data_IF_436345387675
#
_entry.id   IF_436345387675
#
_cell.length_a   1.000
_cell.length_b   1.000
_cell.length_c   1.000
_cell.angle_alpha   90.00
_cell.angle_beta   90.00
_cell.angle_gamma   90.00
#
_symmetry.space_group_name_H-M   'P 1'
#
loop_
_entity.id
_entity.type
_entity.pdbx_description
1 polymer ?
#
# COMPACT_ATOMS: atom_id res chain seq x y z
N UNK A 1 16.30 -23.86 27.48
CA UNK A 1 16.79 -22.63 27.19
C UNK A 1 16.83 -21.93 25.59
N UNK A 2 16.02 -21.48 25.54
CA UNK A 2 15.40 -20.29 24.50
C UNK A 2 16.03 -20.61 23.12
N UNK A 3 15.72 -20.79 22.35
CA UNK A 3 15.89 -20.24 21.06
C UNK A 3 14.87 -20.03 20.75
N UNK A 4 14.59 -18.10 20.94
CA UNK A 4 13.93 -16.94 20.19
C UNK A 4 14.38 -17.09 18.75
N UNK A 5 14.26 -17.77 18.00
CA UNK A 5 14.49 -17.44 16.28
C UNK A 5 13.93 -16.50 15.87
N UNK A 6 14.54 -15.24 15.48
CA UNK A 6 14.48 -14.07 15.60
C UNK A 6 13.88 -14.62 13.93
N UNK A 7 12.76 -14.28 13.62
CA UNK A 7 12.01 -14.66 12.75
C UNK A 7 11.26 -12.90 12.47
N UNK A 8 12.58 -12.51 11.52
CA UNK A 8 12.34 -10.85 10.80
C UNK A 8 11.23 -10.99 9.91
N UNK A 9 10.07 -10.44 10.99
CA UNK A 9 8.87 -10.08 10.42
C UNK A 9 8.81 -9.73 9.32
N UNK A 10 8.09 -10.45 8.20
CA UNK A 10 7.76 -10.36 6.61
C UNK A 10 6.85 -9.19 6.97
N UNK A 11 7.07 -8.28 6.94
CA UNK A 11 5.89 -7.10 7.09
C UNK A 11 6.35 -6.01 6.03
N UNK A 12 5.65 -5.76 5.33
CA UNK A 12 4.95 -4.42 4.48
C UNK A 12 4.91 -3.34 5.24
N UNK A 13 4.88 -2.25 5.62
CA UNK A 13 4.35 -1.28 6.00
C UNK A 13 3.74 -0.50 4.94
N UNK A 14 2.88 0.27 4.52
CA UNK A 14 2.50 0.75 3.42
C UNK A 14 1.44 1.93 3.78
N UNK A 15 1.28 3.07 2.91
CA UNK A 15 0.17 3.58 3.53
C UNK A 15 -1.04 3.12 2.80
N UNK A 16 -2.30 3.54 3.92
CA UNK A 16 -3.76 3.26 3.40
C UNK A 16 -4.18 3.42 1.87
N UNK A 17 -3.99 4.46 1.38
CA UNK A 17 -3.70 4.72 0.40
C UNK A 17 -3.36 4.33 -0.83
N UNK A 18 -1.84 3.46 -0.28
CA UNK A 18 -0.93 3.15 -1.40
C UNK A 18 -1.35 1.32 -1.39
N UNK A 19 -2.53 1.26 -0.97
CA UNK A 19 -3.53 -0.13 -1.18
C UNK A 19 -4.02 -0.01 -2.15
N UNK A 20 -4.89 0.93 -2.62
CA UNK A 20 -6.05 1.78 -4.24
C UNK A 20 -4.46 1.51 -4.95
N UNK A 21 -3.78 2.18 -4.36
CA UNK A 21 -2.85 3.04 -6.15
C UNK A 21 -1.81 1.10 -6.64
N UNK A 22 -1.32 0.81 -5.45
CA UNK A 22 -0.64 -0.48 -6.12
C UNK A 22 -1.55 -1.70 -6.79
N UNK A 23 -2.36 -1.67 -6.06
CA UNK A 23 -3.51 -2.80 -7.27
C UNK A 23 -3.99 -1.88 -8.44
N UNK A 24 -4.18 -0.58 -8.20
CA UNK A 24 -4.41 0.19 -10.19
C UNK A 24 -2.81 0.77 -10.70
N UNK A 25 -1.80 0.75 -9.62
CA UNK A 25 -0.53 0.62 -10.40
C UNK A 25 -0.57 0.26 -12.14
N UNK A 26 0.31 0.87 -13.08
CA UNK A 26 0.22 0.76 -14.56
C UNK A 26 1.83 1.45 -15.06
N UNK A 27 2.35 1.58 -13.95
CA UNK A 27 3.74 1.89 -14.69
C UNK A 27 3.99 3.48 -14.99
N UNK A 28 3.06 4.35 -14.28
CA UNK A 28 3.14 5.64 -15.11
C UNK A 28 2.36 6.94 -13.96
N UNK A 29 3.11 8.31 -13.95
CA UNK A 29 1.90 9.31 -13.56
C UNK A 29 3.18 10.17 -12.49
N UNK A 30 3.95 9.52 -12.42
CA UNK A 30 5.06 9.60 -11.24
C UNK A 30 6.63 10.09 -11.81
N UNK A 31 7.32 10.68 -10.75
CA UNK A 31 8.55 10.83 -11.14
C UNK A 31 9.25 9.21 -11.28
N UNK A 32 10.49 9.38 -12.11
CA UNK A 32 11.31 8.14 -12.73
C UNK A 32 11.34 7.27 -10.94
N UNK A 33 12.03 7.46 -9.98
CA UNK A 33 12.21 6.96 -8.91
C UNK A 33 11.01 6.62 -7.88
N UNK A 34 9.61 7.60 -8.25
CA UNK A 34 8.76 6.98 -7.00
C UNK A 34 8.05 5.84 -8.02
N UNK A 35 8.09 6.51 -9.18
CA UNK A 35 7.42 5.09 -10.25
C UNK A 35 8.14 3.56 -9.90
N UNK A 36 9.66 3.46 -10.03
CA UNK A 36 10.17 2.74 -9.63
C UNK A 36 9.90 1.95 -7.82
N UNK A 37 9.38 2.82 -7.35
CA UNK A 37 9.10 2.38 -5.79
C UNK A 37 7.86 1.48 -5.36
N UNK A 38 6.73 2.35 -6.48
CA UNK A 38 5.47 1.84 -6.94
C UNK A 38 5.47 0.77 -7.16
N UNK A 39 6.38 0.40 -8.34
CA UNK A 39 6.60 -0.97 -9.21
C UNK A 39 7.01 -2.14 -7.72
N UNK A 40 8.27 -1.80 -7.32
CA UNK A 40 8.67 -2.50 -6.31
C UNK A 40 7.78 -2.99 -5.24
N UNK A 41 7.21 -2.27 -4.46
CA UNK A 41 5.84 -2.27 -3.95
C UNK A 41 4.95 -2.90 -4.11
N UNK A 42 4.10 -2.94 -5.35
CA UNK A 42 3.07 -3.70 -6.12
C UNK A 42 4.05 -4.62 -6.14
N UNK A 43 4.81 -4.84 -6.54
CA UNK A 43 5.45 -6.23 -7.25
C UNK A 43 5.35 -7.86 -6.03
N UNK A 44 6.20 -6.66 -5.19
CA UNK A 44 6.25 -7.57 -3.56
C UNK A 44 4.72 -8.00 -3.21
N UNK A 45 3.37 -6.82 -2.69
CA UNK A 45 2.52 -7.40 -2.31
C UNK A 45 2.01 -8.17 -3.04
N UNK A 46 2.25 -8.35 -4.47
CA UNK A 46 1.55 -9.85 -5.16
C UNK A 46 2.19 -10.85 -5.74
N UNK A 47 3.33 -11.05 -4.97
CA UNK A 47 3.91 -11.92 -5.52
C UNK A 47 3.38 -13.35 -4.82
N UNK A 48 2.50 -13.49 -3.94
CA UNK A 48 1.95 -14.32 -3.26
C UNK A 48 2.28 -14.94 -1.88
N UNK A 49 3.26 -14.21 -1.88
CA UNK A 49 4.66 -14.86 -0.70
C UNK A 49 3.67 -14.39 1.28
N UNK A 50 2.39 -14.39 0.81
CA UNK A 50 1.55 -14.07 2.39
C UNK A 50 2.36 -13.53 3.10
N UNK A 51 3.19 -12.30 2.74
CA UNK A 51 3.13 -10.86 3.58
C UNK A 51 2.21 -10.03 4.43
N UNK A 52 2.92 -9.81 5.83
CA UNK A 52 1.68 -9.01 6.37
C UNK A 52 2.45 -7.67 6.20
N UNK A 53 0.39 -7.11 5.92
CA UNK A 53 0.69 -5.74 5.27
C UNK A 53 0.32 -4.77 6.87
N UNK A 54 1.08 -3.74 7.08
CA UNK A 54 0.76 -3.03 8.49
C UNK A 54 0.66 -1.55 7.53
N UNK A 55 -0.94 -1.12 8.14
CA UNK A 55 -1.51 -0.13 6.92
C UNK A 55 -1.18 1.39 7.66
N UNK A 56 -0.41 2.74 7.46
CA UNK A 56 -0.12 3.90 8.09
C UNK A 56 -1.10 4.72 7.25
N UNK A 57 -1.56 5.74 7.89
CA UNK A 57 -1.77 7.45 7.76
C UNK A 57 -0.66 8.15 7.86
N UNK A 58 0.71 7.67 7.44
CA UNK A 58 2.25 8.32 8.16
C UNK A 58 3.02 7.49 6.51
N UNK A 59 3.77 8.69 6.43
CA UNK A 59 4.82 8.04 5.23
C UNK A 59 5.69 6.25 5.06
N UNK A 60 5.45 5.97 4.02
CA UNK A 60 5.80 4.41 4.00
C UNK A 60 7.21 4.74 3.01
N UNK A 61 8.14 3.60 2.98
CA UNK A 61 9.51 3.65 2.08
C UNK A 61 9.06 4.06 0.52
N UNK A 62 8.04 4.49 -0.32
CA UNK A 62 8.03 4.78 -1.24
C UNK A 62 7.98 6.34 -1.13
N UNK A 63 7.49 6.75 0.11
CA UNK A 63 7.52 8.67 0.39
C UNK A 63 8.56 9.12 -0.36
N UNK A 64 9.93 8.45 0.13
CA UNK A 64 11.26 8.97 0.21
C UNK A 64 11.72 9.41 -1.05
N UNK A 65 10.84 9.09 -2.48
CA UNK A 65 11.06 9.17 -3.66
C UNK A 65 9.84 10.23 -4.09
N UNK A 66 8.82 10.53 -3.86
CA UNK A 66 7.71 11.44 -3.98
C UNK A 66 8.61 12.92 -3.83
N UNK A 67 8.63 13.32 -5.04
CA UNK A 67 9.28 14.68 -5.56
C UNK A 67 8.10 15.59 -4.72
N UNK A 68 7.05 15.79 -4.24
CA UNK A 68 6.28 16.51 -3.31
C UNK A 68 6.68 16.10 -1.89
N UNK A 69 7.68 15.29 -1.12
CA UNK A 69 8.60 15.36 -0.09
C UNK A 69 8.92 16.26 0.33
N UNK A 70 8.91 16.88 1.44
CA UNK A 70 9.29 18.00 2.19
C UNK A 70 9.78 17.54 3.80
N UNK A 71 11.56 17.47 2.95
CA UNK A 71 12.20 17.69 4.48
C UNK A 71 12.63 18.35 4.59
N UNK A 72 12.85 19.24 6.36
CA UNK A 72 13.54 20.63 6.57
C UNK A 72 15.04 19.77 5.84
N UNK A 73 15.47 21.90 6.07
CA UNK A 73 17.21 21.66 5.50
C UNK A 73 17.41 21.89 6.64
N UNK A 74 16.90 22.03 7.81
CA UNK A 74 17.47 22.06 8.85
C UNK A 74 18.69 21.32 9.43
N UNK A 75 19.98 21.47 10.11
CA UNK A 75 21.05 20.59 10.32
C UNK A 75 20.77 19.86 11.63
N UNK A 76 20.45 18.69 11.74
CA UNK A 76 20.58 17.45 12.79
C UNK A 76 21.42 18.41 13.19
N UNK A 77 21.16 18.93 14.87
CA UNK A 77 22.46 19.00 16.01
C UNK A 77 22.71 17.90 15.93
N UNK A 78 24.47 17.88 15.51
CA UNK A 78 24.99 16.83 16.10
C UNK A 78 24.97 15.40 14.66
N UNK A 79 24.88 15.91 13.36
CA UNK A 79 24.38 15.03 12.12
C UNK A 79 24.53 13.43 12.13
N UNK A 80 23.78 13.25 13.62
CA UNK A 80 23.54 11.36 13.56
C UNK A 80 22.08 11.02 13.52
N UNK A 81 21.16 11.90 12.69
CA UNK A 81 19.82 11.69 13.07
C UNK A 81 19.17 11.54 11.53
N UNK A 82 18.58 10.18 11.32
CA UNK A 82 17.93 9.90 10.48
C UNK A 82 17.27 10.93 9.63
N UNK A 83 16.85 11.27 8.86
CA UNK A 83 15.82 12.66 7.78
C UNK A 83 14.87 12.26 8.50
N UNK A 84 14.29 13.52 9.39
CA UNK A 84 12.62 12.83 10.14
C UNK A 84 11.68 14.08 8.30
N UNK A 85 10.68 12.48 7.93
CA UNK A 85 10.08 13.04 7.00
C UNK A 85 9.00 14.46 8.10
N UNK A 86 8.51 15.34 7.22
CA UNK A 86 8.07 16.59 7.68
C UNK A 86 6.60 16.88 7.35
N UNK A 87 6.31 16.08 5.94
CA UNK A 87 5.02 16.15 5.02
C UNK A 87 5.03 16.70 3.74
N UNK A 88 3.64 16.36 2.92
CA UNK A 88 3.67 16.32 1.65
C UNK A 88 3.39 18.00 1.24
N UNK A 89 4.21 18.29 0.29
CA UNK A 89 4.32 19.54 -0.43
C UNK A 89 3.00 19.89 -0.97
N UNK A 90 2.35 18.99 -1.07
CA UNK A 90 0.80 18.72 -2.38
C UNK A 90 -0.15 19.99 -1.30
N UNK A 91 -0.91 21.36 -1.60
CA UNK A 91 -1.79 21.75 -0.65
C UNK A 91 -2.88 20.69 0.35
N UNK A 92 -2.81 20.95 1.17
CA UNK A 92 -4.19 20.61 1.92
C UNK A 92 -3.48 19.63 2.49
N UNK A 93 -2.57 18.91 3.16
CA UNK A 93 -2.16 17.69 3.52
C UNK A 93 -3.23 16.63 3.26
N UNK A 94 -4.16 16.95 2.04
CA UNK A 94 -5.00 15.90 1.58
C UNK A 94 -4.50 14.46 1.61
N UNK A 95 -3.05 14.16 1.97
CA UNK A 95 -2.83 12.90 1.48
C UNK A 95 -2.99 11.62 2.74
N UNK A 96 -2.98 12.73 4.06
CA UNK A 96 -3.04 12.01 5.09
C UNK A 96 -4.43 11.43 5.53
N UNK A 97 -5.60 12.51 4.87
CA UNK A 97 -7.25 12.94 5.01
C UNK A 97 -7.88 11.30 3.89
N UNK A 98 -6.98 11.07 2.67
CA UNK A 98 -7.06 9.94 1.93
C UNK A 98 -7.11 8.94 2.43
N UNK A 99 -5.31 9.03 3.11
CA UNK A 99 -5.27 7.12 3.77
C UNK A 99 -6.50 7.19 5.02
N UNK A 100 -6.99 7.81 5.58
CA UNK A 100 -7.93 7.87 6.99
C UNK A 100 -9.44 7.52 5.85
N UNK A 101 -9.40 8.18 4.80
CA UNK A 101 -10.84 8.38 4.15
C UNK A 101 -10.83 6.43 3.77
N UNK A 102 -9.53 5.82 3.25
CA UNK A 102 -9.52 4.21 3.06
C UNK A 102 -9.44 3.97 4.14
N UNK A 103 -9.07 4.28 5.05
CA UNK A 103 -9.09 3.01 6.68
C UNK A 103 -10.46 3.50 7.14
N UNK A 104 -11.27 4.35 7.09
CA UNK A 104 -12.47 4.40 7.27
C UNK A 104 -13.64 3.93 6.21
N UNK A 105 -13.60 3.54 4.96
CA UNK A 105 -14.39 3.09 4.03
C UNK A 105 -14.24 1.90 4.27
N UNK A 106 -13.21 0.94 4.59
CA UNK A 106 -12.70 -0.22 4.27
C UNK A 106 -12.95 -0.84 5.71
N UNK A 107 -12.93 0.06 6.63
CA UNK A 107 -13.15 -0.25 8.39
C UNK A 107 -11.74 -0.72 8.98
N UNK A 108 -10.76 -0.70 8.57
CA UNK A 108 -9.70 -0.71 8.89
C UNK A 108 -9.12 -0.04 10.20
N UNK A 109 -7.68 -0.52 10.64
CA UNK A 109 -7.48 0.59 11.69
C UNK A 109 -5.94 0.73 11.25
N UNK A 110 -5.66 2.14 11.31
CA UNK A 110 -4.18 2.30 11.72
C UNK A 110 -3.27 1.92 12.31
N UNK A 111 -2.50 0.97 11.79
CA UNK A 111 -1.09 0.15 12.38
C UNK A 111 -1.46 -1.19 12.63
N UNK A 112 -2.73 -1.48 12.57
CA UNK A 112 -3.11 -2.99 12.82
C UNK A 112 -2.21 -3.24 11.70
N UNK A 113 -2.05 -4.95 11.36
CA UNK A 113 -1.63 -5.99 9.97
C UNK A 113 -2.41 -6.65 10.10
N UNK A 114 -2.45 -7.19 8.35
CA UNK A 114 -3.30 -7.74 7.71
C UNK A 114 -2.31 -8.52 6.55
N UNK A 115 -3.53 -9.80 6.38
CA UNK A 115 -2.66 -10.19 5.45
C UNK A 115 -3.26 -10.04 4.21
N UNK A 116 -2.29 -9.74 3.07
CA UNK A 116 -2.95 -9.24 1.59
C UNK A 116 -4.40 -9.55 0.88
N UNK A 117 -4.27 -11.08 1.08
CA UNK A 117 -5.62 -11.09 0.84
C UNK A 117 -6.97 -11.13 1.19
N UNK A 118 -6.47 -10.56 2.77
CA UNK A 118 -7.69 -10.31 3.57
C UNK A 118 -8.01 -8.53 2.81
N UNK A 119 -6.76 -7.89 2.71
CA UNK A 119 -7.00 -6.43 1.73
C UNK A 119 -7.92 -6.12 0.55
N UNK A 120 -7.26 -7.70 0.21
CA UNK A 120 -7.93 -7.53 -1.19
C UNK A 120 -9.46 -7.78 -1.08
N UNK A 121 -9.76 -8.13 -0.23
CA UNK A 121 -11.37 -9.00 -0.17
C UNK A 121 -12.40 -7.54 0.41
N UNK A 122 -11.49 -7.03 0.96
CA UNK A 122 -12.11 -5.69 2.01
C UNK A 122 -12.04 -4.83 0.27
N UNK A 123 -11.09 -5.05 -0.35
CA UNK A 123 -11.40 -3.81 -1.29
C UNK A 123 -12.55 -4.39 -2.43
N UNK A 124 -12.67 -5.51 -2.64
CA UNK A 124 -13.85 -6.76 -3.36
C UNK A 124 -15.21 -6.16 -2.98
N UNK A 125 -15.01 -6.38 -1.62
CA UNK A 125 -16.39 -6.27 -0.75
C UNK A 125 -17.31 -5.26 -0.26
N UNK A 126 -16.13 -4.28 0.68
CA UNK A 126 -16.70 -3.55 1.09
C UNK A 126 -16.44 -2.16 0.56
N UNK A 127 -15.27 -1.69 -0.23
CA UNK A 127 -15.51 -0.61 -1.39
C UNK A 127 -16.14 -0.24 -1.91
N UNK A 128 -17.36 0.86 -2.19
CA UNK A 128 -18.35 1.16 -2.61
C UNK A 128 -17.38 2.26 -3.73
N UNK A 129 -18.27 2.42 -4.80
CA UNK A 129 -17.86 3.65 -6.11
C UNK A 129 -18.23 4.68 -5.23
N UNK A 130 -19.40 5.01 -4.74
CA UNK A 130 -19.29 6.61 -4.06
C UNK A 130 -18.18 6.85 -2.79
N UNK A 131 -17.10 5.71 -1.85
CA UNK A 131 -16.35 6.12 -1.39
C UNK A 131 -14.97 5.83 -2.50
N UNK A 132 -14.77 5.33 -3.38
CA UNK A 132 -13.80 5.50 -4.16
C UNK A 132 -13.89 6.87 -4.86
N UNK A 133 -14.67 7.44 -5.03
CA UNK A 133 -15.01 8.78 -5.93
C UNK A 133 -14.70 10.15 -4.56
N UNK A 134 -15.21 9.85 -3.12
CA UNK A 134 -14.46 10.35 -2.36
C UNK A 134 -13.13 10.30 -2.04
N UNK A 135 -12.79 9.38 -1.65
CA UNK A 135 -11.14 9.07 -1.97
C UNK A 135 -10.20 9.35 -2.85
N UNK A 136 -10.62 9.60 -3.98
CA UNK A 136 -10.14 9.61 -5.37
C UNK A 136 -10.71 10.45 -6.16
N UNK A 137 -11.79 11.59 -5.82
CA UNK A 137 -12.35 12.58 -7.01
C UNK A 137 -11.23 13.48 -6.88
N UNK A 138 -10.55 14.31 -5.99
CA UNK A 138 -9.67 14.85 -6.37
C UNK A 138 -8.08 14.49 -7.30
N UNK A 139 -7.85 13.36 -6.95
CA UNK A 139 -6.51 13.04 -6.95
C UNK A 139 -6.11 12.87 -8.40
N UNK A 140 -4.83 13.56 -8.57
CA UNK A 140 -4.08 13.57 -9.51
C UNK A 140 -3.95 12.77 -10.93
N UNK A 141 -3.93 11.27 -9.95
CA UNK A 141 -3.58 10.05 -11.39
C UNK A 141 -5.33 9.79 -11.49
N UNK A 142 -6.43 10.14 -10.90
CA UNK A 142 -7.79 9.66 -11.38
C UNK A 142 -8.06 10.70 -12.62
N UNK A 143 -7.64 11.94 -12.45
CA UNK A 143 -8.32 13.29 -13.06
C UNK A 143 -7.99 12.63 -14.96
N UNK A 144 -6.36 12.47 -14.40
CA UNK A 144 -6.34 11.54 -16.36
C UNK A 144 -6.73 10.23 -16.68
N UNK A 145 -7.78 9.81 -16.06
CA UNK A 145 -8.01 8.43 -16.48
C UNK A 145 -7.21 7.04 -16.33
N UNK A 146 -6.19 7.05 -15.14
CA UNK A 146 -4.93 6.03 -15.04
C UNK A 146 -5.56 5.15 -14.04
N UNK A 147 -6.85 5.54 -13.37
CA UNK A 147 -7.64 4.68 -12.69
C UNK A 147 -8.97 4.90 -12.38
N UNK A 148 -9.70 3.47 -12.31
CA UNK A 148 -10.98 3.74 -11.92
C UNK A 148 -11.43 2.91 -11.19
N UNK A 149 -12.98 2.72 -10.42
CA UNK A 149 -13.55 1.92 -9.40
C UNK A 149 -13.53 0.53 -10.20
N UNK A 150 -13.67 0.17 -11.61
CA UNK A 150 -14.14 -1.09 -11.91
C UNK A 150 -13.00 -1.78 -12.06
N UNK A 151 -11.78 -0.74 -12.56
CA UNK A 151 -10.01 -1.60 -12.61
C UNK A 151 -9.80 -2.06 -11.47
N UNK A 152 -9.55 -1.38 -10.17
CA UNK A 152 -9.78 -1.80 -8.74
C UNK A 152 -10.41 -2.97 -8.73
N UNK A 153 -11.66 -3.22 -8.51
CA UNK A 153 -12.14 -4.21 -8.27
C UNK A 153 -12.06 -5.43 -9.10
N UNK A 154 -11.70 -4.99 -10.18
CA UNK A 154 -11.65 -6.25 -11.42
C UNK A 154 -9.76 -6.65 -10.74
N UNK A 155 -9.01 -6.04 -10.58
CA UNK A 155 -7.76 -6.30 -9.96
C UNK A 155 -7.31 -6.75 -8.80
N UNK A 156 -8.41 -6.31 -7.86
CA UNK A 156 -8.19 -6.88 -6.57
C UNK A 156 -8.49 -8.52 -6.57
N UNK A 157 -9.93 -8.83 -7.21
CA UNK A 157 -10.10 -9.89 -7.61
C UNK A 157 -9.41 -11.14 -8.28
N UNK A 158 -8.41 -10.39 -9.23
CA UNK A 158 -7.56 -11.18 -9.81
C UNK A 158 -6.52 -11.56 -9.33
N UNK A 159 -5.70 -10.49 -8.31
CA UNK A 159 -4.64 -10.94 -7.59
C UNK A 159 -4.88 -11.42 -6.48
N UNK A 160 -6.66 -11.31 -5.75
CA UNK A 160 -6.98 -12.36 -5.04
C UNK A 160 -6.98 -14.06 -5.38
N UNK A 161 -7.61 -14.20 -6.74
CA UNK A 161 -7.71 -15.27 -7.03
C UNK A 161 -6.47 -15.73 -7.59
N UNK A 162 -4.86 -15.56 -7.82
CA UNK A 162 -3.54 -15.83 -8.03
C UNK A 162 -3.44 -16.24 -6.81
N UNK A 163 -3.39 -15.55 -5.20
CA UNK A 163 -2.79 -15.85 -4.06
C UNK A 163 -3.42 -17.16 -3.51
N UNK A 164 -4.81 -16.91 -3.20
CA UNK A 164 -5.72 -18.45 -2.86
C UNK A 164 -5.22 -19.50 -4.12
N UNK A 165 -5.13 -19.26 -5.30
CA UNK A 165 -5.38 -20.87 -6.06
C UNK A 165 -3.29 -20.93 -5.76
N UNK A 166 -2.15 -19.95 -5.79
CA UNK A 166 -1.05 -20.68 -4.99
C UNK A 166 -1.09 -21.37 -3.77
N UNK A 167 -1.95 -20.84 -2.89
CA UNK A 167 -1.65 -21.57 -1.33
C UNK A 167 -2.27 -23.17 -1.78
N UNK A 168 -3.48 -23.45 -2.35
CA UNK A 168 -4.02 -24.64 -2.63
C UNK A 168 -3.10 -25.06 -3.52
N UNK A 169 -2.47 -25.41 -3.98
CA UNK A 169 -1.62 -25.71 -5.01
C UNK A 169 -0.59 -26.38 -3.89
N UNK A 170 0.07 -25.19 -2.93
CA UNK A 170 0.97 -25.54 -2.25
C UNK A 170 0.96 -26.38 -1.02
N UNK A 171 -0.87 -26.65 -0.61
CA UNK A 171 -1.73 -27.62 0.27
C UNK A 171 -1.36 -28.88 -0.34
N UNK A 172 -1.95 -28.92 -1.66
CA UNK A 172 -1.80 -30.21 -2.67
C UNK A 172 -0.80 -31.34 -2.22
N UNK A 173 0.67 -30.66 -2.23
CA UNK A 173 1.67 -31.25 -2.77
C UNK A 173 1.75 -31.80 -0.82
N UNK A 174 1.37 -31.38 0.32
CA UNK A 174 2.38 -32.10 1.48
C UNK A 174 1.13 -33.06 2.14
N UNK A 175 0.26 -33.55 1.28
CA UNK A 175 -0.63 -34.76 1.60
C UNK A 175 -0.13 -36.16 1.27
N UNK A 176 0.70 -35.88 0.00
CA UNK A 176 1.41 -37.39 -1.23
C UNK A 176 2.70 -37.89 -0.01
N UNK A 177 2.59 -38.37 1.45
CA UNK A 177 3.83 -39.29 1.97
C UNK A 177 2.71 -40.41 2.01
#
# INVERSE_FOLDING_TARGET
MSMCDDKRSDQISIRAHHLLCTTLFCGHGYSEGFTAGMERLASRLHDGSGHAVRLLAEPDGVCAWCPNEYRLEEPVPNGLGEPVYEGCRLPGNHVIETDRKVLSALRLKEKATYSYDALLEKLEKELTEAAFDDICGDCLWRRPGLCSYEALHARARQYRQRIVGQDEQSCACKDAE
#
